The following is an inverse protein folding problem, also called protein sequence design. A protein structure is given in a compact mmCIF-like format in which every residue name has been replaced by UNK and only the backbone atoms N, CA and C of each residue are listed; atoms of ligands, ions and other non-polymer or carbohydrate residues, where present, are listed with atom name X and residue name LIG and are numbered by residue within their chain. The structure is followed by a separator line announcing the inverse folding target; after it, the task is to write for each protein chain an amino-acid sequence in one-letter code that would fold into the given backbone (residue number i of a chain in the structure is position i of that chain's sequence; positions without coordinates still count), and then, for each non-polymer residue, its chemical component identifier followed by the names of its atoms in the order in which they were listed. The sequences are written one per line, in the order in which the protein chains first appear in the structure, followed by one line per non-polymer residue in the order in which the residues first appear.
data_IF_829864660229
#
_entry.id   IF_829864660229
#
_cell.length_a   1.000
_cell.length_b   1.000
_cell.length_c   1.000
_cell.angle_alpha   90.00
_cell.angle_beta   90.00
_cell.angle_gamma   90.00
#
_symmetry.space_group_name_H-M   'P 1'
#
loop_
_entity.id
_entity.type
_entity.pdbx_description
1 polymer ?
#
# COMPACT_ATOMS: atom_id res chain seq x y z
N UNK A 1 -11.12 -7.91 1.93
CA UNK A 1 -11.94 -7.30 3.43
C UNK A 1 -13.19 -7.99 3.56
N UNK A 2 -13.37 -8.47 4.99
CA UNK A 2 -14.66 -9.53 4.65
C UNK A 2 -16.08 -8.32 4.44
N UNK A 3 -16.52 -8.44 3.44
CA UNK A 3 -17.64 -8.07 2.95
C UNK A 3 -18.25 -8.23 1.68
N UNK A 4 -19.75 -8.07 1.63
CA UNK A 4 -20.43 -8.55 0.29
C UNK A 4 -20.51 -7.47 -0.33
N UNK A 5 -20.14 -6.29 -0.16
CA UNK A 5 -20.52 -4.80 -1.16
C UNK A 5 -19.55 -5.04 -1.77
N UNK A 6 -19.99 -4.24 -3.29
CA UNK A 6 -18.77 -4.16 -4.35
C UNK A 6 -18.39 -3.47 -4.57
N UNK A 7 -17.24 -3.71 -3.56
CA UNK A 7 -16.02 -2.29 -3.29
C UNK A 7 -14.59 -2.64 -3.29
N UNK A 8 -13.86 -2.38 -3.19
CA UNK A 8 -12.24 -2.66 -4.05
C UNK A 8 -10.82 -1.82 -3.34
N UNK A 9 -10.31 -1.94 -2.77
CA UNK A 9 -9.72 -1.10 -2.57
C UNK A 9 -8.03 -1.08 -3.06
N UNK A 10 -7.79 -0.02 -3.08
CA UNK A 10 -6.50 0.39 -4.21
C UNK A 10 -5.78 0.70 -2.94
N UNK A 11 -4.37 0.01 -2.81
CA UNK A 11 -3.45 -0.17 -1.98
C UNK A 11 -1.80 0.49 -2.24
N UNK A 12 -1.09 0.94 -2.15
CA UNK A 12 0.00 1.66 -2.45
C UNK A 12 1.31 1.54 -1.37
N UNK A 13 1.95 0.39 -1.82
CA UNK A 13 3.57 -0.19 -0.56
C UNK A 13 4.45 1.29 -1.45
N UNK A 14 5.05 1.45 -0.44
CA UNK A 14 6.18 2.70 -0.57
C UNK A 14 7.61 2.80 0.21
N UNK A 15 8.13 2.17 0.09
CA UNK A 15 9.46 1.47 0.11
C UNK A 15 10.84 1.88 -0.16
N UNK A 16 11.06 2.25 -1.03
CA UNK A 16 12.34 2.70 -1.91
C UNK A 16 12.15 4.18 -2.52
N UNK A 17 11.72 4.88 -2.98
CA UNK A 17 11.58 5.91 -3.60
C UNK A 17 9.89 6.87 -3.41
N UNK A 18 10.21 7.65 -3.93
CA UNK A 18 8.59 8.31 -4.83
C UNK A 18 8.20 8.70 -6.11
N UNK A 19 9.08 8.20 -6.64
CA UNK A 19 9.39 8.26 -8.17
C UNK A 19 7.67 8.73 -8.70
N UNK A 20 6.44 7.77 -8.31
CA UNK A 20 5.51 7.57 -9.02
C UNK A 20 4.82 8.27 -8.24
N UNK A 21 4.42 9.11 -6.48
CA UNK A 21 3.93 9.76 -6.04
C UNK A 21 3.06 10.44 -6.94
N UNK A 22 3.65 11.35 -7.48
CA UNK A 22 3.20 12.54 -7.94
C UNK A 22 1.80 12.48 -8.76
N UNK A 23 2.28 11.30 -9.58
CA UNK A 23 1.31 10.97 -11.08
C UNK A 23 0.27 9.98 -10.06
N UNK A 24 0.71 8.99 -9.15
CA UNK A 24 -0.12 8.24 -8.37
C UNK A 24 -1.49 9.28 -7.63
N UNK A 25 -1.10 10.61 -7.35
CA UNK A 25 -1.99 11.53 -6.37
C UNK A 25 -2.78 12.02 -7.29
N UNK A 26 -2.07 12.28 -8.66
CA UNK A 26 -2.95 13.14 -10.00
C UNK A 26 -4.13 12.33 -10.16
N UNK A 27 -3.37 10.99 -10.54
CA UNK A 27 -4.67 10.28 -11.07
C UNK A 27 -5.89 9.70 -9.97
N UNK A 28 -5.77 9.65 -8.62
CA UNK A 28 -6.36 9.23 -7.83
C UNK A 28 -7.45 10.63 -7.43
N UNK A 29 -6.80 11.80 -7.60
CA UNK A 29 -7.66 13.05 -7.60
C UNK A 29 -8.63 13.04 -8.82
N UNK A 30 -7.91 13.08 -9.99
CA UNK A 30 -8.32 13.24 -11.70
C UNK A 30 -10.04 12.61 -11.05
N UNK A 31 -9.71 11.20 -10.96
CA UNK A 31 -10.50 10.16 -10.54
C UNK A 31 -11.99 9.85 -9.33
N UNK A 32 -11.13 11.00 -8.17
CA UNK A 32 -12.24 10.79 -7.08
C UNK A 32 -12.21 9.45 -6.39
N UNK A 33 -10.91 9.16 -6.66
CA UNK A 33 -10.71 7.50 -6.12
C UNK A 33 -9.66 7.40 -4.89
N UNK A 34 -10.36 7.28 -3.70
CA UNK A 34 -9.71 7.07 -2.47
C UNK A 34 -8.37 5.65 -2.42
N UNK A 35 -7.08 5.91 -1.73
CA UNK A 35 -6.57 4.72 -1.53
C UNK A 35 -5.53 4.95 -0.36
N UNK A 36 -5.13 3.93 0.05
CA UNK A 36 -4.51 3.83 1.46
C UNK A 36 -3.27 3.49 1.11
N UNK A 37 -1.99 4.54 1.56
CA UNK A 37 -0.58 3.94 1.24
C UNK A 37 0.25 3.35 2.33
N UNK A 38 1.16 2.29 2.21
CA UNK A 38 1.69 1.66 3.00
C UNK A 38 3.25 1.77 3.22
N UNK A 39 3.74 2.75 3.70
CA UNK A 39 5.03 3.25 3.96
C UNK A 39 6.22 2.75 5.09
N UNK A 40 6.77 2.69 4.40
CA UNK A 40 7.80 2.23 5.52
C UNK A 40 8.50 3.74 6.31
N UNK A 41 9.03 3.48 7.54
CA UNK A 41 9.79 4.43 8.20
C UNK A 41 10.77 4.92 7.84
N UNK A 42 11.56 3.98 6.81
CA UNK A 42 12.78 4.76 6.02
C UNK A 42 12.23 5.82 5.26
N UNK A 43 11.02 5.08 4.36
CA UNK A 43 10.74 6.44 2.85
C UNK A 43 9.81 7.18 3.92
N UNK A 44 9.35 7.30 5.16
CA UNK A 44 8.30 8.52 5.57
C UNK A 44 9.38 9.68 6.12
N UNK A 45 10.96 9.10 6.38
CA UNK A 45 11.81 9.92 6.81
C UNK A 45 12.90 10.57 5.17
N UNK A 46 12.80 9.97 4.74
CA UNK A 46 13.48 10.53 3.51
C UNK A 46 12.69 11.13 2.52
N UNK A 47 11.11 11.07 2.36
CA UNK A 47 10.62 11.68 1.53
C UNK A 47 9.05 11.95 2.38
N UNK A 48 9.29 12.95 3.65
CA UNK A 48 8.46 13.40 4.49
C UNK A 48 7.34 14.09 3.76
N UNK A 49 7.85 14.73 2.42
CA UNK A 49 6.91 15.90 1.69
C UNK A 49 6.13 14.70 0.87
N UNK A 50 6.06 14.28 -0.08
CA UNK A 50 5.66 13.17 -0.86
C UNK A 50 4.14 12.09 0.50
N UNK A 51 5.38 11.91 1.86
CA UNK A 51 4.25 11.22 3.27
C UNK A 51 3.10 12.22 3.63
N UNK A 52 3.57 13.68 3.38
CA UNK A 52 2.06 14.67 3.71
C UNK A 52 1.51 15.16 2.68
N UNK A 53 1.88 15.25 1.33
CA UNK A 53 1.04 15.20 0.27
C UNK A 53 -0.59 14.18 0.05
N UNK A 54 0.20 12.58 0.69
CA UNK A 54 -0.64 11.71 0.36
C UNK A 54 -1.84 11.98 1.58
N UNK A 55 -1.77 12.20 2.47
CA UNK A 55 -2.56 12.91 3.70
C UNK A 55 -3.26 14.22 2.86
N UNK A 56 -2.70 15.01 3.00
CA UNK A 56 -2.81 16.11 1.71
C UNK A 56 -4.05 15.90 0.89
N UNK A 57 -3.55 14.85 0.25
CA UNK A 57 -4.52 14.43 -0.57
C UNK A 57 -6.15 13.39 -0.37
N UNK A 58 -6.05 13.52 0.84
CA UNK A 58 -6.77 12.94 1.97
C UNK A 58 -6.80 11.38 1.77
N UNK A 59 -5.61 10.89 1.14
CA UNK A 59 -5.68 9.35 1.30
C UNK A 59 -4.93 8.70 2.83
N UNK A 60 -5.34 7.56 2.73
CA UNK A 60 -4.68 6.73 4.17
C UNK A 60 -3.42 6.48 4.55
N UNK A 61 -2.93 6.67 5.27
CA UNK A 61 -1.48 5.93 5.60
C UNK A 61 -1.69 5.38 6.60
N UNK A 62 -0.55 3.96 6.25
CA UNK A 62 -0.39 3.16 7.30
C UNK A 62 1.01 2.33 6.86
N UNK A 63 1.16 1.23 7.74
CA UNK A 63 2.62 1.20 8.42
C UNK A 63 3.30 -0.28 7.46
N UNK A 64 4.15 -0.29 6.77
CA UNK A 64 4.94 -1.22 6.07
C UNK A 64 6.12 -1.66 6.88
N UNK A 65 6.65 -1.83 8.13
CA UNK A 65 7.82 -1.83 8.69
C UNK A 65 8.81 -0.71 8.95
N UNK A 66 9.64 -0.76 9.29
CA UNK A 66 10.64 0.54 9.37
C UNK A 66 11.51 0.59 7.98
N UNK A 67 12.18 -0.54 7.66
CA UNK A 67 13.93 -1.47 7.23
C UNK A 67 13.04 -1.85 6.07
N UNK A 68 11.70 -2.41 5.90
CA UNK A 68 11.28 -3.67 4.97
C UNK A 68 12.23 -4.84 4.90
N UNK A 69 12.86 -5.41 6.31
CA UNK A 69 13.84 -6.61 6.38
C UNK A 69 11.99 -7.91 6.23
N UNK A 70 12.91 -9.11 6.18
CA UNK A 70 12.02 -10.66 5.92
C UNK A 70 12.08 -10.31 7.32
N UNK A 71 10.86 -10.53 7.81
CA UNK A 71 9.83 -10.58 9.53
C UNK A 71 10.54 -11.78 9.98
N UNK A 72 10.33 -12.43 9.41
CA UNK A 72 10.19 -14.02 9.98
C UNK A 72 11.91 -14.50 10.09
N UNK A 73 13.08 -13.80 9.40
CA UNK A 73 14.48 -13.61 9.84
C UNK A 73 14.65 -12.74 11.15
N UNK A 74 14.16 -12.21 11.72
CA UNK A 74 13.66 -11.37 13.02
C UNK A 74 13.28 -12.23 14.30
N UNK A 75 14.06 -12.07 15.38
CA UNK A 75 14.15 -12.48 16.84
C UNK A 75 12.31 -11.36 16.98
N UNK A 76 12.23 -12.04 17.93
CA UNK A 76 10.58 -11.01 18.47
C UNK A 76 10.58 -9.44 18.84
N UNK A 77 11.80 -9.11 19.78
CA UNK A 77 12.11 -8.06 19.69
C UNK A 77 12.54 -7.15 18.48
N UNK A 78 13.49 -7.89 17.46
CA UNK A 78 13.76 -6.70 16.74
C UNK A 78 12.44 -6.91 15.50
N UNK A 79 11.64 -7.57 15.82
CA UNK A 79 9.97 -7.25 15.15
C UNK A 79 9.15 -6.11 15.26
N UNK A 80 9.37 -6.10 16.98
CA UNK A 80 8.48 -5.05 17.86
C UNK A 80 9.36 -4.02 17.30
N UNK A 81 10.65 -3.84 17.72
CA UNK A 81 11.56 -2.51 17.04
C UNK A 81 11.09 -2.07 15.64
N UNK A 82 11.09 -2.82 14.68
CA UNK A 82 10.71 -2.36 13.19
C UNK A 82 8.95 -1.63 13.31
N UNK A 83 8.20 -2.49 13.94
CA UNK A 83 6.42 -1.46 13.91
C UNK A 83 6.87 -0.45 14.61
N UNK A 84 7.55 -0.32 15.69
CA UNK A 84 7.38 0.88 16.81
C UNK A 84 8.30 2.03 15.75
N UNK A 85 9.39 1.77 15.77
CA UNK A 85 10.05 2.39 15.06
C UNK A 85 9.27 3.05 13.82
N UNK A 86 8.56 2.29 12.26
CA UNK A 86 7.86 2.77 11.76
C UNK A 86 6.73 3.82 11.90
N UNK A 87 5.89 3.27 12.68
CA UNK A 87 4.94 4.02 13.64
C UNK A 87 5.74 5.44 14.23
N UNK A 88 6.30 5.48 14.96
CA UNK A 88 7.08 6.79 15.40
C UNK A 88 7.38 7.82 14.44
N UNK A 89 8.37 7.09 13.23
CA UNK A 89 8.81 7.57 12.07
C UNK A 89 7.52 8.44 10.97
N UNK A 90 6.94 7.91 10.77
CA UNK A 90 5.26 7.91 9.91
C UNK A 90 4.58 9.13 11.19
N UNK A 91 4.37 8.54 12.49
CA UNK A 91 3.94 10.61 12.70
C UNK A 91 4.43 11.42 12.76
N UNK A 92 5.83 10.96 13.17
CA UNK A 92 6.69 12.73 13.22
C UNK A 92 6.56 13.17 11.63
N UNK A 93 6.43 12.08 10.42
CA UNK A 93 6.63 12.55 9.27
C UNK A 93 5.27 13.29 8.56
N UNK A 94 4.14 13.07 9.22
CA UNK A 94 2.77 13.44 8.40
C UNK A 94 1.54 14.15 9.24
N UNK A 95 2.50 14.19 10.93
CA UNK A 95 2.06 15.38 11.86
C UNK A 95 0.60 14.42 12.49
N UNK A 96 0.24 13.40 12.26
CA UNK A 96 -1.06 12.72 12.89
C UNK A 96 -0.90 11.08 12.69
N UNK A 97 -1.61 10.10 13.68
CA UNK A 97 -1.37 9.26 13.89
C UNK A 97 -1.76 8.55 12.79
N UNK A 98 -0.95 7.15 11.51
CA UNK A 98 -1.78 6.64 10.77
C UNK A 98 -2.40 5.73 10.87
N UNK A 99 -3.25 5.22 10.58
CA UNK A 99 -4.27 4.16 10.19
C UNK A 99 -3.33 2.52 10.92
N UNK A 100 -4.57 1.63 12.25
CA UNK A 100 -3.60 0.82 13.22
C UNK A 100 -3.43 -0.15 11.82
N UNK A 101 -2.97 0.15 11.03
CA UNK A 101 -2.77 -1.64 9.84
C UNK A 101 -1.37 -1.31 9.83
N UNK A 102 -1.08 -2.46 10.02
CA UNK A 102 0.27 -3.15 9.35
C UNK A 102 0.70 -4.25 8.36
N UNK A 103 1.40 -4.01 7.23
CA UNK A 103 1.32 -4.65 6.16
C UNK A 103 2.55 -5.46 6.16
N UNK A 104 3.03 -6.65 6.11
CA UNK A 104 4.27 -7.40 6.16
C UNK A 104 5.22 -7.31 5.13
N UNK A 105 6.38 -7.24 5.21
CA UNK A 105 7.46 -6.82 3.58
C UNK A 105 7.35 -7.94 3.13
N UNK A 106 6.97 -8.46 1.83
CA UNK A 106 6.74 -9.45 1.14
C UNK A 106 5.60 -10.64 1.54
N UNK A 107 5.11 -10.39 2.49
CA UNK A 107 4.17 -10.85 2.49
C UNK A 107 4.07 -12.57 3.32
N UNK A 108 5.60 -12.58 3.91
CA UNK A 108 6.07 -13.56 4.58
C UNK A 108 5.37 -13.35 6.25
N UNK A 109 4.60 -14.17 6.33
CA UNK A 109 3.69 -14.39 7.49
C UNK A 109 3.20 -15.00 8.48
N UNK A 110 3.61 -15.52 9.83
CA UNK A 110 2.95 -16.66 10.56
C UNK A 110 2.03 -16.04 11.71
N UNK A 111 1.20 -16.94 11.63
CA UNK A 111 0.56 -16.83 13.14
C UNK A 111 0.83 -15.84 14.61
N UNK A 112 1.69 -16.58 14.87
CA UNK A 112 2.52 -16.08 15.40
C UNK A 112 2.88 -14.45 15.46
N UNK A 113 3.65 -14.17 14.78
CA UNK A 113 4.03 -12.82 13.55
C UNK A 113 3.02 -11.78 14.14
N UNK A 114 1.55 -12.44 13.27
CA UNK A 114 0.45 -11.50 13.45
C UNK A 114 -0.12 -11.37 14.86
N UNK A 115 -0.03 -12.72 15.74
CA UNK A 115 -0.56 -11.90 17.10
C UNK A 115 0.55 -10.64 17.74
N UNK A 116 2.04 -10.65 17.25
CA UNK A 116 2.94 -10.20 17.89
C UNK A 116 2.76 -8.50 17.63
N UNK A 117 2.14 -8.73 16.25
CA UNK A 117 1.58 -7.25 15.56
C UNK A 117 0.23 -6.61 16.36
N UNK A 118 -0.39 -7.49 16.43
CA UNK A 118 -1.94 -7.20 16.76
C UNK A 118 -1.67 -6.69 18.83
N UNK A 119 -0.26 -7.06 19.05
CA UNK A 119 -0.26 -7.22 20.44
C UNK A 119 -0.32 -5.39 20.41
N UNK A 120 0.74 -5.15 19.58
CA UNK A 120 0.97 -3.70 19.23
C UNK A 120 -0.18 -2.81 19.16
N UNK A 121 -1.06 -3.13 18.72
CA UNK A 121 -2.55 -2.37 18.70
C UNK A 121 -2.52 -2.40 17.06
N UNK A 122 -1.97 -2.96 16.03
CA UNK A 122 -1.95 -2.83 14.53
C UNK A 122 -2.26 -3.98 13.95
N UNK A 123 -3.79 -4.15 13.10
CA UNK A 123 -4.22 -5.54 12.50
C UNK A 123 -3.41 -5.31 10.99
N UNK A 124 -3.00 -6.50 10.53
CA UNK A 124 -2.48 -7.11 9.84
C UNK A 124 -3.53 -7.11 8.67
N UNK A 125 -2.69 -6.78 7.34
CA UNK A 125 -3.77 -6.27 5.97
C UNK A 125 -2.38 -6.67 4.73
N UNK A 126 -2.84 -7.69 4.33
CA UNK A 126 -2.21 -8.42 3.67
C UNK A 126 -3.51 -7.45 2.02
N UNK A 127 -2.91 -8.58 0.89
CA UNK A 127 -3.51 -8.07 -0.22
C UNK A 127 -4.40 -9.26 -0.88
N UNK A 128 -5.41 -8.92 -1.94
CA UNK A 128 -5.52 -9.92 -2.68
C UNK A 128 -4.98 -10.59 -3.91
N UNK A 129 -4.44 -9.65 -4.62
CA UNK A 129 -3.17 -9.93 -5.69
C UNK A 129 -2.47 -8.42 -5.35
N UNK A 130 -1.03 -9.07 -5.96
CA UNK A 130 -0.22 -7.71 -6.17
C UNK A 130 0.17 -7.55 -7.41
N UNK A 131 -0.15 -6.59 -8.22
CA UNK A 131 -0.06 -6.17 -9.69
C UNK A 131 1.40 -6.83 -10.30
N UNK A 132 2.65 -6.42 -9.45
CA UNK A 132 4.06 -6.71 -9.85
C UNK A 132 4.38 -5.75 -10.75
N UNK A 133 3.91 -4.49 -10.56
CA UNK A 133 4.34 -3.49 -11.86
C UNK A 133 6.05 -3.10 -11.08
N UNK A 134 5.85 -3.00 -9.84
CA UNK A 134 7.87 -2.60 -9.66
C UNK A 134 8.54 -3.47 -10.16
N UNK A 135 8.46 -4.83 -10.71
CA UNK A 135 9.50 -5.25 -11.19
C UNK A 135 9.46 -5.17 -12.65
N UNK A 136 8.95 -3.60 -12.95
CA UNK A 136 9.46 -2.71 -14.11
C UNK A 136 9.13 -3.45 -15.61
N UNK A 137 9.56 -3.30 -16.47
CA UNK A 137 9.93 -3.59 -18.62
C UNK A 137 11.06 -4.55 -18.27
N UNK A 138 12.00 -4.37 -17.33
CA UNK A 138 13.04 -5.33 -16.95
C UNK A 138 12.69 -6.91 -16.57
N UNK A 139 11.53 -6.89 -15.48
CA UNK A 139 11.32 -7.82 -14.75
C UNK A 139 10.10 -8.42 -16.28
N UNK A 140 9.92 -7.84 -17.00
CA UNK A 140 9.14 -8.56 -18.35
C UNK A 140 7.43 -8.40 -17.99
N UNK A 141 7.29 -6.99 -16.84
CA UNK A 141 5.79 -6.60 -16.62
C UNK A 141 5.43 -5.33 -17.79
N UNK A 142 4.30 -5.09 -18.10
CA UNK A 142 3.55 -3.86 -18.94
C UNK A 142 2.47 -3.71 -18.28
N UNK A 143 1.89 -2.14 -18.80
CA UNK A 143 0.94 -1.32 -18.14
C UNK A 143 -0.62 -2.67 -18.13
N UNK A 144 -0.11 -3.34 -19.16
CA UNK A 144 -1.04 -4.15 -19.66
C UNK A 144 -1.23 -5.64 -18.63
N UNK A 145 -0.43 -5.92 -18.19
CA UNK A 145 -0.18 -7.19 -17.59
C UNK A 145 -0.43 -6.79 -15.91
N UNK A 146 -0.27 -5.69 -15.37
CA UNK A 146 -0.24 -4.80 -14.54
C UNK A 146 -2.06 -4.71 -14.09
N UNK A 147 -2.68 -4.20 -15.11
CA UNK A 147 -4.15 -3.88 -15.10
C UNK A 147 -4.78 -5.27 -15.33
N UNK A 148 -4.30 -6.46 -15.78
CA UNK A 148 -4.79 -7.70 -16.22
C UNK A 148 -4.71 -8.82 -14.56
N UNK A 149 -3.44 -8.62 -14.42
CA UNK A 149 -3.30 -9.17 -12.52
C UNK A 149 -4.23 -8.44 -11.81
N UNK A 150 -4.42 -7.14 -11.39
CA UNK A 150 -5.72 -6.60 -10.68
C UNK A 150 -6.82 -7.13 -10.77
N UNK A 151 -7.53 -7.03 -12.00
CA UNK A 151 -8.49 -7.24 -12.66
C UNK A 151 -9.18 -8.52 -12.44
N UNK A 152 -8.11 -9.75 -12.79
CA UNK A 152 -8.64 -11.16 -12.16
C UNK A 152 -8.96 -11.32 -10.48
N UNK A 153 -8.45 -10.24 -9.53
CA UNK A 153 -8.40 -10.61 -8.12
C UNK A 153 -9.92 -9.73 -7.81
N UNK A 154 -10.44 -9.03 -8.73
CA UNK A 154 -11.52 -7.84 -8.45
C UNK A 154 -12.93 -9.21 -7.63
N UNK A 155 -12.83 -8.82 -6.63
CA UNK A 155 -14.34 -9.26 -6.10
C UNK A 155 -14.87 -8.65 -4.93
N UNK A 156 -15.92 -9.17 -4.16
CA UNK A 156 -16.65 -7.84 -3.14
C UNK A 156 -15.25 -8.21 -2.17
N UNK A 157 -14.52 -6.95 -1.36
CA UNK A 157 -13.63 -6.80 -0.83
C UNK A 157 -12.26 -7.03 -0.92
N UNK A 158 -12.19 -7.22 -2.03
CA UNK A 158 -11.02 -7.11 -2.69
C UNK A 158 -9.77 -6.02 -2.47
N UNK A 159 -8.57 -6.09 -2.06
CA UNK A 159 -7.31 -5.54 -1.63
C UNK A 159 -6.48 -5.95 -2.72
N UNK A 160 -6.69 -4.84 -3.44
CA UNK A 160 -5.10 -4.70 -4.90
C UNK A 160 -4.03 -3.53 -4.40
N UNK A 161 -2.84 -4.43 -4.09
CA UNK A 161 -1.51 -3.97 -3.98
C UNK A 161 -0.58 -4.13 -5.21
N UNK A 162 -0.20 -2.12 -5.10
CA UNK A 162 0.34 -1.72 -5.82
C UNK A 162 1.75 -1.14 -5.70
N UNK A 163 2.48 -0.38 -6.06
CA UNK A 163 3.80 -0.01 -6.05
C UNK A 163 3.81 2.03 -6.21
N UNK A 164 4.37 2.68 -5.22
CA UNK A 164 4.76 3.90 -6.34
C UNK A 164 6.15 4.13 -6.67
N UNK A 165 6.99 3.27 -6.43
CA UNK A 165 8.06 3.17 -6.99
C UNK A 165 8.82 1.71 -7.15
N UNK A 166 10.05 1.73 -7.71
CA UNK A 166 10.71 0.84 -8.37
C UNK A 166 11.76 0.63 -7.27
N UNK A 167 12.57 -0.58 -7.32
CA UNK A 167 13.74 -1.04 -6.50
C UNK A 167 14.88 0.20 -7.30
N UNK A 168 14.59 -0.55 -9.03
CA UNK A 168 15.69 0.49 -9.77
C UNK A 168 15.99 1.67 -9.18
N UNK A 169 14.68 2.58 -9.50
CA UNK A 169 14.93 4.14 -8.96
C UNK A 169 14.52 4.50 -10.71
N UNK A 170 14.92 3.74 -11.33
CA UNK A 170 15.11 4.53 -12.78
C UNK A 170 13.50 3.73 -13.67
N UNK A 171 12.93 4.47 -15.04
CA UNK A 171 11.94 3.70 -15.54
C UNK A 171 11.14 4.21 -15.82
N UNK A 172 9.92 4.23 -16.11
CA UNK A 172 8.27 4.48 -15.44
C UNK A 172 7.61 3.31 -14.55
N UNK A 173 6.68 3.96 -13.67
CA UNK A 173 6.36 3.24 -12.37
C UNK A 173 5.08 2.69 -13.32
N UNK A 174 4.97 1.42 -13.77
CA UNK A 174 4.18 0.74 -14.15
C UNK A 174 2.64 1.23 -13.57
N UNK A 175 2.57 0.81 -12.49
CA UNK A 175 1.51 1.14 -11.47
C UNK A 175 0.59 2.31 -11.58
N UNK A 176 1.59 3.74 -11.87
CA UNK A 176 0.91 4.55 -11.61
C UNK A 176 0.41 4.86 -13.30
N UNK A 177 0.81 3.98 -14.27
CA UNK A 177 0.72 4.38 -15.69
C UNK A 177 -0.73 3.27 -15.88
N UNK A 178 -0.57 2.14 -15.27
CA UNK A 178 -1.92 1.61 -15.48
C UNK A 178 -2.95 2.18 -14.76
N UNK A 179 -2.84 2.99 -13.84
CA UNK A 179 -3.90 3.38 -12.64
C UNK A 179 -5.43 3.77 -13.45
N UNK A 180 -5.19 4.59 -14.19
CA UNK A 180 -6.67 5.22 -14.97
C UNK A 180 -7.11 4.10 -15.77
N UNK A 181 -6.48 2.96 -16.53
CA UNK A 181 -7.41 2.24 -16.84
C UNK A 181 -7.90 0.90 -15.92
N UNK A 182 -7.33 0.62 -15.00
CA UNK A 182 -7.43 -0.05 -13.24
C UNK A 182 -8.71 0.47 -13.27
N UNK A 183 -8.89 2.14 -12.91
CA UNK A 183 -9.48 2.64 -11.83
C UNK A 183 -10.94 2.20 -13.03
N UNK A 184 -10.84 3.18 -14.33
CA UNK A 184 -12.33 2.79 -15.12
C UNK A 184 -13.00 1.28 -15.22
N UNK A 185 -11.93 0.43 -15.31
CA UNK A 185 -12.27 -1.30 -15.53
C UNK A 185 -12.75 -1.76 -14.43
N UNK A 186 -12.21 -1.28 -13.06
CA UNK A 186 -13.14 -1.62 -11.91
C UNK A 186 -14.48 -1.23 -11.77
N UNK A 187 -14.67 0.58 -12.22
CA UNK A 187 -16.11 0.90 -11.90
C UNK A 187 -16.61 -0.03 -13.03
N UNK A 188 -16.24 -0.39 -14.40
CA UNK A 188 -16.94 -0.73 -15.58
C UNK A 188 -17.27 -1.97 -14.72
N UNK A 189 -17.17 -2.70 -14.00
CA UNK A 189 -17.64 -4.09 -13.32
C UNK A 189 -18.79 -3.86 -12.56
N UNK A 190 -18.79 -2.34 -12.45
CA UNK A 190 -19.80 -2.04 -10.99
C UNK A 190 -19.31 -2.09 -9.30
N UNK A 191 -17.78 -2.06 -9.45
CA UNK A 191 -17.35 -1.69 -8.18
C UNK A 191 -17.18 -0.56 -7.59
N UNK A 192 -17.14 -0.30 -6.61
CA UNK A 192 -16.57 1.52 -6.00
C UNK A 192 -15.14 1.11 -5.86
N UNK A 193 -14.58 1.97 -5.31
CA UNK A 193 -13.16 2.19 -4.48
C UNK A 193 -13.69 2.67 -3.89
N UNK A 194 -12.91 2.15 -2.89
CA UNK A 194 -12.78 2.53 -1.31
C UNK A 194 -11.02 2.45 -0.80
N UNK A 195 -10.88 3.38 0.23
CA UNK A 195 -9.52 2.78 0.95
C UNK A 195 -9.93 2.12 2.49
N UNK A 196 -8.81 2.06 2.78
CA UNK A 196 -8.98 0.75 4.03
C UNK A 196 -9.54 1.50 5.46
N UNK A 197 -9.56 2.70 5.51
CA UNK A 197 -10.31 3.37 6.67
C UNK A 197 -12.15 3.15 6.72
N UNK A 198 -12.38 2.76 5.65
CA UNK A 198 -13.67 2.03 6.16
C UNK A 198 -13.78 0.54 6.77
N UNK A 199 -12.59 -0.02 7.07
CA UNK A 199 -12.66 -1.49 8.31
C UNK A 199 -12.52 -0.55 9.45
N UNK A 200 -12.71 0.37 10.01
CA UNK A 200 -12.70 1.25 11.08
C UNK A 200 -14.12 2.08 11.44
N UNK A 201 -14.92 1.47 10.58
CA UNK A 201 -15.83 2.46 10.90
C UNK A 201 -17.12 1.66 10.63
N UNK A 202 -17.30 0.45 10.39
CA UNK A 202 -18.09 -0.91 10.50
C UNK A 202 -18.48 -1.55 11.89
#
# INVERSE_FOLDING_TARGET
MPTRRHVVALTFNAAWNEQGVGEVLKVLDRYDAPATFFLTGQFAERHSDAARAMVAAGHGIASHSYSHPHMEQLDCQARQLEVLRADRALRKAIGEPPLPFFRFPYGDTTPQEIAEVNALGFADIEWTDDTNGYLGTAGGMTTQKVVARALRAVAPGAIIQMHVGTPQGTGGVLDAEALPQLIESIRARGYRISDLRSLLTD
#
